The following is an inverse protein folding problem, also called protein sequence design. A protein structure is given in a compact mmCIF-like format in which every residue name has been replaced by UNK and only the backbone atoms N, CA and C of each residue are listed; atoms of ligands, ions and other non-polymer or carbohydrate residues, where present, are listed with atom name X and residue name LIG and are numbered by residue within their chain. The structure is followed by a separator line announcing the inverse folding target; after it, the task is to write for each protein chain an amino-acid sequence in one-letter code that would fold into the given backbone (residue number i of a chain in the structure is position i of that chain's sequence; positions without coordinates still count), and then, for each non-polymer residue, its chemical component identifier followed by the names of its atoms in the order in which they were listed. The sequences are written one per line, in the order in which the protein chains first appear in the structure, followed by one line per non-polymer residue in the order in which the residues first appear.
data_IF_868825040850
#
_entry.id   IF_868825040850
#
_cell.length_a   1.000
_cell.length_b   1.000
_cell.length_c   1.000
_cell.angle_alpha   90.00
_cell.angle_beta   90.00
_cell.angle_gamma   90.00
#
_symmetry.space_group_name_H-M   'P 1'
#
loop_
_entity.id
_entity.type
_entity.pdbx_description
1 polymer ?
#
# COMPACT_ATOMS: atom_id res chain seq x y z
N UNK A 1 -5.82 49.08 89.30
CA UNK A 1 -6.98 48.79 89.58
C UNK A 1 -7.91 49.01 88.76
N UNK A 2 -9.16 48.03 89.00
CA UNK A 2 -10.45 47.95 87.98
C UNK A 2 -10.62 45.97 87.24
N UNK A 3 -10.95 45.27 87.78
CA UNK A 3 -11.37 44.39 87.29
C UNK A 3 -12.78 44.53 87.00
N UNK A 4 -13.21 43.41 86.30
CA UNK A 4 -14.78 43.54 86.05
C UNK A 4 -14.96 42.16 84.94
N UNK A 5 -15.27 41.38 85.71
CA UNK A 5 -16.43 39.75 85.23
C UNK A 5 -17.20 40.64 84.08
N UNK A 6 -18.13 39.55 83.79
CA UNK A 6 -18.15 38.09 82.87
C UNK A 6 -18.82 38.04 81.98
N UNK A 7 -18.72 37.26 81.05
CA UNK A 7 -19.72 36.36 81.10
C UNK A 7 -20.04 35.10 79.55
N UNK A 8 -20.22 33.96 79.62
CA UNK A 8 -20.16 32.68 78.62
C UNK A 8 -20.94 33.02 77.37
N UNK A 9 -20.58 32.71 76.10
CA UNK A 9 -21.09 32.56 75.16
C UNK A 9 -20.67 31.53 73.95
N UNK A 10 -20.87 29.64 74.00
CA UNK A 10 -20.35 29.00 73.19
C UNK A 10 -21.34 29.13 72.61
N UNK A 11 -20.12 28.99 71.03
CA UNK A 11 -20.81 29.12 69.81
C UNK A 11 -19.79 27.86 69.39
N UNK A 12 -20.60 26.90 68.48
CA UNK A 12 -20.58 25.86 68.18
C UNK A 12 -20.36 26.09 66.66
N UNK A 13 -18.82 26.17 66.40
CA UNK A 13 -18.54 26.24 64.75
C UNK A 13 -18.63 24.95 64.14
N UNK A 14 -19.74 25.00 63.47
CA UNK A 14 -20.31 23.56 62.54
C UNK A 14 -18.70 23.80 61.26
N UNK A 15 -17.21 22.99 61.49
CA UNK A 15 -17.00 22.93 60.59
C UNK A 15 -17.40 21.94 59.57
N UNK A 16 -17.67 22.90 58.68
CA UNK A 16 -18.53 21.84 57.06
C UNK A 16 -17.37 21.80 56.41
N UNK A 17 -17.57 20.22 56.41
CA UNK A 17 -16.97 19.23 55.78
C UNK A 17 -16.44 19.08 54.59
N UNK A 18 -16.76 20.27 53.90
CA UNK A 18 -17.43 20.39 52.19
C UNK A 18 -16.38 21.14 51.58
N UNK A 19 -15.16 21.62 52.08
CA UNK A 19 -14.11 22.41 51.36
C UNK A 19 -12.59 21.32 51.07
N UNK A 20 -12.97 20.44 52.06
CA UNK A 20 -11.59 19.10 51.36
C UNK A 20 -12.23 18.17 49.92
N UNK A 21 -14.02 17.89 49.97
CA UNK A 21 -14.35 17.46 48.91
C UNK A 21 -14.00 18.09 47.74
N UNK A 22 -14.27 19.29 47.62
CA UNK A 22 -14.34 20.47 46.36
C UNK A 22 -13.00 20.51 45.76
N UNK A 23 -11.82 20.56 46.97
CA UNK A 23 -10.52 20.41 46.08
C UNK A 23 -10.20 19.11 45.69
N UNK A 24 -10.58 17.76 46.24
CA UNK A 24 -10.19 16.49 45.54
C UNK A 24 -11.01 15.86 44.25
N UNK A 25 -12.26 16.63 43.88
CA UNK A 25 -12.81 16.67 42.66
C UNK A 25 -12.04 17.26 41.34
N UNK A 26 -11.87 18.65 41.79
CA UNK A 26 -10.71 19.33 41.04
C UNK A 26 -9.48 19.20 40.72
N UNK A 27 -8.77 18.23 41.40
CA UNK A 27 -8.03 17.63 41.28
C UNK A 27 -8.16 16.73 39.99
N UNK A 28 -8.80 15.57 40.64
CA UNK A 28 -8.85 14.33 39.82
C UNK A 28 -9.83 14.70 38.47
N UNK A 29 -10.66 15.63 38.40
CA UNK A 29 -10.89 16.02 36.92
C UNK A 29 -9.91 17.18 35.88
N UNK A 30 -8.82 17.83 36.88
CA UNK A 30 -8.15 18.19 35.91
C UNK A 30 -6.85 17.12 35.43
N UNK A 31 -6.33 16.34 36.42
CA UNK A 31 -5.81 15.11 35.94
C UNK A 31 -6.76 14.36 35.09
N UNK A 32 -7.94 14.13 34.57
CA UNK A 32 -8.32 13.11 33.93
C UNK A 32 -8.52 14.20 32.25
N UNK A 33 -9.13 15.97 32.40
CA UNK A 33 -8.88 15.96 31.26
C UNK A 33 -7.58 16.49 30.75
N UNK A 34 -6.36 16.56 31.81
CA UNK A 34 -5.16 16.26 31.01
C UNK A 34 -4.07 14.35 30.67
N UNK A 35 -5.44 13.65 31.20
CA UNK A 35 -5.10 12.35 30.42
C UNK A 35 -5.63 12.40 29.55
N UNK A 36 -6.70 12.73 29.23
CA UNK A 36 -7.78 12.88 28.06
C UNK A 36 -7.02 13.71 27.05
N UNK A 37 -5.85 14.78 27.13
CA UNK A 37 -5.16 15.51 25.90
C UNK A 37 -4.07 14.88 26.26
N UNK A 38 -3.67 14.14 27.02
CA UNK A 38 -2.48 13.40 26.64
C UNK A 38 -2.85 11.96 25.83
N UNK A 39 -3.70 11.35 26.01
CA UNK A 39 -4.53 10.09 24.98
C UNK A 39 -4.73 10.73 23.69
N UNK A 40 -5.27 12.43 23.33
CA UNK A 40 -5.48 12.68 22.19
C UNK A 40 -3.96 13.51 21.78
N UNK A 41 -2.97 13.36 22.58
CA UNK A 41 -1.69 13.23 21.89
C UNK A 41 -0.90 12.09 21.60
N UNK A 42 -1.27 10.80 21.41
CA UNK A 42 -0.61 10.00 20.69
C UNK A 42 -0.23 10.40 19.42
N UNK A 43 0.98 11.09 19.68
CA UNK A 43 2.00 11.34 18.43
C UNK A 43 2.17 10.45 17.86
N UNK A 44 0.86 10.06 16.66
CA UNK A 44 0.76 9.16 16.04
C UNK A 44 2.57 9.88 14.84
N UNK A 45 3.78 8.84 14.59
CA UNK A 45 4.71 9.14 13.69
C UNK A 45 4.67 10.16 12.90
N UNK A 46 5.21 11.15 12.61
CA UNK A 46 4.34 11.76 11.50
C UNK A 46 4.49 11.19 9.76
N UNK A 47 3.78 11.28 9.09
CA UNK A 47 4.02 10.51 8.17
C UNK A 47 5.40 11.70 7.25
N UNK A 48 5.39 11.26 6.23
CA UNK A 48 6.64 12.50 5.46
C UNK A 48 6.47 12.19 3.99
N UNK A 49 6.38 13.16 3.13
CA UNK A 49 6.26 13.39 2.03
C UNK A 49 7.46 14.08 1.58
N UNK A 50 8.16 14.60 0.38
CA UNK A 50 8.85 14.88 -0.21
C UNK A 50 8.75 15.85 -1.22
N UNK A 51 9.04 17.38 -1.08
CA UNK A 51 8.24 18.55 -1.59
C UNK A 51 9.79 18.65 -3.02
N UNK A 52 9.36 18.70 -3.97
CA UNK A 52 10.12 19.16 -5.29
C UNK A 52 9.71 19.98 -6.32
N UNK A 53 10.83 21.41 -5.82
CA UNK A 53 10.36 22.44 -6.28
C UNK A 53 10.82 22.34 -7.65
N UNK A 54 12.04 21.80 -7.70
CA UNK A 54 12.53 22.01 -9.80
C UNK A 54 13.58 23.57 -9.48
N UNK A 55 13.39 24.09 -8.74
CA UNK A 55 14.25 25.69 -8.85
C UNK A 55 15.65 25.75 -8.56
N UNK A 56 15.96 26.17 -9.41
CA UNK A 56 18.14 26.09 -9.34
C UNK A 56 18.45 25.09 -9.58
N UNK A 57 18.21 23.66 -8.90
CA UNK A 57 18.85 22.67 -9.04
C UNK A 57 17.63 21.50 -9.25
N UNK A 58 17.82 20.62 -10.40
CA UNK A 58 17.38 19.21 -10.24
C UNK A 58 16.82 18.53 -9.31
N UNK A 59 16.07 17.96 -9.20
CA UNK A 59 15.57 17.00 -8.11
C UNK A 59 15.17 16.17 -8.13
N UNK A 60 15.31 14.86 -7.04
CA UNK A 60 15.31 13.67 -7.89
C UNK A 60 15.07 12.62 -6.31
N UNK A 61 14.42 11.52 -6.24
CA UNK A 61 14.32 10.53 -5.39
C UNK A 61 15.55 9.53 -6.13
N UNK A 62 16.88 8.69 -5.21
CA UNK A 62 17.14 7.52 -6.05
C UNK A 62 17.83 6.68 -5.13
N UNK A 63 17.04 5.45 -5.45
CA UNK A 63 17.32 4.26 -4.83
C UNK A 63 18.72 3.57 -5.39
N UNK A 64 19.88 3.19 -4.69
CA UNK A 64 20.88 2.31 -5.04
C UNK A 64 20.23 1.25 -4.54
N UNK A 65 20.04 0.38 -5.35
CA UNK A 65 20.01 -1.22 -4.57
C UNK A 65 20.15 -2.13 -5.57
N UNK A 66 20.02 -3.45 -5.39
CA UNK A 66 20.74 -4.53 -6.39
C UNK A 66 19.15 -4.52 -7.13
N UNK A 67 18.51 -4.28 -8.06
CA UNK A 67 17.37 -4.48 -8.90
C UNK A 67 17.58 -5.76 -9.67
N UNK A 68 17.02 -6.48 -8.92
CA UNK A 68 17.00 -7.79 -9.91
C UNK A 68 16.08 -7.69 -11.19
N UNK A 69 15.80 -8.51 -12.13
CA UNK A 69 15.16 -8.61 -13.81
C UNK A 69 13.76 -8.69 -12.85
N UNK A 70 13.36 -8.08 -14.19
CA UNK A 70 11.48 -7.30 -13.27
C UNK A 70 10.96 -8.29 -14.52
N UNK A 71 10.16 -9.11 -13.99
CA UNK A 71 8.97 -10.22 -15.07
C UNK A 71 7.37 -9.28 -14.35
N UNK A 72 7.37 -8.95 -13.56
CA UNK A 72 6.52 -7.90 -13.04
C UNK A 72 6.73 -6.99 -12.34
N UNK A 73 5.36 -6.30 -12.23
CA UNK A 73 5.59 -5.15 -10.90
C UNK A 73 4.03 -4.35 -10.50
N UNK A 74 3.79 -4.07 -9.74
CA UNK A 74 3.20 -2.84 -9.25
C UNK A 74 3.45 -1.44 -8.23
N UNK A 75 3.81 -0.58 -8.85
CA UNK A 75 4.24 0.75 -7.84
C UNK A 75 2.82 1.53 -7.71
N UNK A 76 2.83 1.84 -6.20
CA UNK A 76 1.70 2.62 -6.10
C UNK A 76 2.91 4.41 -5.55
N UNK A 77 1.96 5.72 -5.33
CA UNK A 77 2.77 6.90 -5.13
C UNK A 77 1.23 7.68 -4.93
N UNK A 78 1.41 8.34 -3.85
CA UNK A 78 0.73 9.89 -3.37
C UNK A 78 1.88 11.00 -3.97
N UNK A 79 0.44 11.49 -4.80
CA UNK A 79 1.17 12.80 -5.40
C UNK A 79 0.83 14.30 -5.65
N UNK A 80 0.96 15.43 -5.30
CA UNK A 80 0.36 16.36 -5.22
C UNK A 80 1.04 17.20 -6.33
N UNK A 81 0.86 17.61 -7.71
CA UNK A 81 1.31 18.70 -8.42
C UNK A 81 1.15 20.26 -7.72
N UNK A 82 2.22 20.77 -7.66
CA UNK A 82 1.95 22.46 -7.79
C UNK A 82 1.86 23.07 -9.26
N UNK A 83 2.70 22.70 -10.06
CA UNK A 83 2.42 23.37 -11.51
C UNK A 83 3.11 22.10 -12.82
N UNK A 84 2.26 22.01 -13.93
CA UNK A 84 1.66 20.88 -14.37
C UNK A 84 2.15 21.48 -16.10
N UNK A 85 3.35 22.56 -16.30
CA UNK A 85 3.70 23.01 -17.29
C UNK A 85 4.42 21.84 -17.57
N UNK A 86 5.49 21.55 -17.44
CA UNK A 86 5.94 20.51 -18.18
C UNK A 86 5.46 18.84 -17.63
N UNK A 87 6.20 17.37 -18.58
CA UNK A 87 5.80 16.69 -18.09
C UNK A 87 6.30 15.87 -16.43
N UNK A 88 5.88 15.11 -15.82
CA UNK A 88 6.57 14.69 -14.55
C UNK A 88 6.50 13.12 -14.48
N UNK A 89 7.89 12.94 -14.60
CA UNK A 89 7.81 11.63 -14.54
C UNK A 89 8.13 10.97 -12.57
N UNK A 90 7.23 9.85 -13.06
CA UNK A 90 6.81 9.42 -11.44
C UNK A 90 7.52 8.36 -11.09
N UNK A 91 7.98 7.71 -12.29
CA UNK A 91 8.78 6.68 -12.40
C UNK A 91 9.82 6.39 -13.09
N UNK A 92 11.23 6.06 -13.00
CA UNK A 92 11.93 6.50 -14.00
C UNK A 92 12.55 4.74 -13.55
N UNK A 93 13.36 3.76 -14.59
CA UNK A 93 14.49 2.95 -14.01
C UNK A 93 15.33 2.87 -15.59
N UNK A 94 16.59 2.73 -15.21
CA UNK A 94 17.06 3.27 -15.99
C UNK A 94 18.57 2.22 -15.93
N UNK A 95 19.59 1.85 -16.97
CA UNK A 95 20.64 1.23 -16.45
C UNK A 95 21.58 2.34 -17.27
N UNK A 96 22.91 2.17 -16.45
CA UNK A 96 23.88 2.78 -16.96
C UNK A 96 23.37 4.50 -17.03
N UNK A 97 22.42 4.76 -16.51
CA UNK A 97 21.83 6.33 -16.93
C UNK A 97 21.76 7.05 -18.32
N UNK A 98 21.95 6.01 -19.05
CA UNK A 98 21.34 6.19 -21.10
C UNK A 98 20.26 4.65 -21.19
N UNK A 99 19.87 3.62 -21.01
CA UNK A 99 19.18 2.54 -21.32
C UNK A 99 17.35 2.74 -20.44
N UNK A 100 16.96 3.15 -20.98
CA UNK A 100 15.39 3.54 -20.36
C UNK A 100 14.72 2.54 -20.42
N UNK A 101 14.59 1.91 -19.33
CA UNK A 101 13.87 0.70 -19.16
C UNK A 101 12.19 0.84 -18.61
N UNK A 102 12.07 1.28 -17.49
CA UNK A 102 10.56 1.71 -17.32
C UNK A 102 10.67 3.21 -17.52
N UNK A 103 9.65 3.99 -17.91
CA UNK A 103 9.21 5.64 -17.63
C UNK A 103 7.69 5.37 -17.37
N UNK A 104 6.70 6.22 -16.67
CA UNK A 104 5.90 6.36 -16.07
C UNK A 104 5.79 7.99 -16.13
N UNK A 105 5.20 8.66 -16.18
CA UNK A 105 4.82 10.31 -16.58
C UNK A 105 3.38 10.65 -16.56
N UNK A 106 3.35 11.94 -15.89
CA UNK A 106 1.92 12.34 -16.52
C UNK A 106 2.37 13.76 -17.41
N UNK A 107 1.16 13.29 -18.97
CA UNK A 107 2.11 14.60 -19.32
C UNK A 107 1.97 15.91 -19.32
N UNK A 108 2.26 17.07 -19.75
CA UNK A 108 2.39 18.14 -19.89
C UNK A 108 0.57 18.69 -19.76
N UNK A 109 0.71 20.22 -19.11
CA UNK A 109 -0.62 20.60 -18.27
C UNK A 109 -1.69 19.37 -17.61
N UNK A 110 -1.05 18.28 -17.39
CA UNK A 110 -2.11 17.21 -16.83
C UNK A 110 -2.65 16.52 -17.49
N UNK A 111 -2.57 15.84 -18.38
CA UNK A 111 -3.63 15.31 -19.80
C UNK A 111 -3.75 14.12 -20.32
N UNK A 112 -2.73 13.56 -19.73
CA UNK A 112 -3.16 11.85 -19.81
C UNK A 112 -1.42 11.37 -18.54
N UNK A 113 -2.21 10.10 -18.36
CA UNK A 113 -1.13 9.23 -17.57
C UNK A 113 -0.77 8.13 -18.63
N UNK A 114 1.36 7.58 -18.44
CA UNK A 114 1.62 6.81 -19.61
C UNK A 114 2.17 6.07 -18.51
N UNK A 115 2.52 4.54 -19.49
CA UNK A 115 3.41 3.38 -19.32
C UNK A 115 4.35 3.31 -20.21
N UNK A 116 5.64 3.25 -20.47
CA UNK A 116 6.82 3.11 -21.27
C UNK A 116 7.53 1.74 -20.67
N UNK A 117 7.88 0.94 -21.51
CA UNK A 117 8.85 -0.43 -20.69
C UNK A 117 9.43 -0.55 -22.02
N UNK A 118 11.18 -0.34 -21.74
CA UNK A 118 12.36 -0.63 -23.01
C UNK A 118 11.50 -0.08 -24.15
N UNK A 119 11.38 1.37 -24.42
CA UNK A 119 10.58 2.49 -25.62
C UNK A 119 9.32 1.52 -26.04
N UNK A 120 8.38 0.88 -25.77
CA UNK A 120 6.93 0.65 -26.04
C UNK A 120 6.19 1.22 -25.13
N UNK A 121 5.35 2.35 -25.11
CA UNK A 121 4.24 2.94 -24.93
C UNK A 121 3.56 1.66 -24.38
N UNK A 122 3.22 0.81 -23.29
CA UNK A 122 2.39 0.24 -23.10
C UNK A 122 1.21 0.28 -22.99
N UNK A 123 0.95 1.55 -22.08
CA UNK A 123 -0.28 2.40 -22.40
C UNK A 123 -0.37 3.89 -22.47
N UNK A 124 -1.44 4.65 -22.86
CA UNK A 124 -1.25 6.24 -22.75
C UNK A 124 -3.15 6.70 -21.97
N UNK A 125 -3.05 6.68 -20.98
CA UNK A 125 -4.63 7.31 -20.16
C UNK A 125 -4.77 8.62 -20.52
N UNK A 126 -6.00 8.90 -21.07
CA UNK A 126 -6.64 10.58 -21.32
C UNK A 126 -7.03 10.65 -20.06
N UNK A 127 -6.63 11.18 -19.14
CA UNK A 127 -7.26 11.79 -17.49
C UNK A 127 -6.28 13.46 -17.29
N UNK A 128 -7.25 14.05 -16.65
CA UNK A 128 -7.12 15.13 -16.23
C UNK A 128 -6.97 15.38 -14.84
N UNK A 129 -5.62 15.88 -14.64
CA UNK A 129 -4.70 15.69 -13.48
C UNK A 129 -4.44 17.33 -13.43
N UNK A 130 -5.17 17.79 -11.66
CA UNK A 130 -5.56 18.97 -11.80
C UNK A 130 -3.93 19.66 -10.58
N UNK A 131 -3.08 20.89 -10.72
CA UNK A 131 -2.33 21.15 -9.71
C UNK A 131 -3.10 21.24 -8.11
N UNK A 132 -2.25 21.22 -7.08
CA UNK A 132 -2.85 21.46 -6.07
C UNK A 132 -3.74 20.22 -5.14
N UNK A 133 -4.14 19.73 -5.98
CA UNK A 133 -4.73 17.85 -5.28
C UNK A 133 -3.68 16.87 -5.31
N UNK A 134 -3.87 15.96 -4.04
CA UNK A 134 -3.32 14.78 -4.06
C UNK A 134 -3.95 13.75 -4.94
N UNK A 135 -3.12 12.76 -5.37
CA UNK A 135 -3.39 11.69 -6.58
C UNK A 135 -2.82 10.52 -5.89
N UNK A 136 -3.76 9.52 -5.44
CA UNK A 136 -2.93 8.06 -5.29
C UNK A 136 -3.02 7.52 -6.94
N UNK A 137 -1.95 7.22 -7.50
CA UNK A 137 -1.33 6.74 -9.06
C UNK A 137 -0.85 5.42 -8.49
N UNK A 138 -1.45 4.65 -9.23
CA UNK A 138 -0.99 2.75 -8.97
C UNK A 138 -0.91 2.51 -10.45
N UNK A 139 0.06 1.84 -10.93
CA UNK A 139 0.26 0.64 -12.39
C UNK A 139 0.63 -0.42 -12.05
N UNK A 140 0.69 -1.56 -12.88
CA UNK A 140 0.59 -2.82 -12.86
C UNK A 140 1.26 -3.08 -14.12
N UNK A 141 1.86 -3.97 -14.08
CA UNK A 141 2.50 -4.72 -15.57
C UNK A 141 2.51 -6.49 -15.42
N UNK A 142 2.71 -6.98 -16.11
CA UNK A 142 3.23 -8.55 -16.00
C UNK A 142 3.98 -8.73 -17.55
N UNK A 143 4.76 -9.60 -17.55
CA UNK A 143 5.07 -9.94 -18.75
C UNK A 143 4.52 -11.71 -19.58
N UNK A 144 4.32 -12.31 -18.46
CA UNK A 144 2.96 -13.78 -18.85
C UNK A 144 1.79 -13.72 -19.61
N UNK A 145 1.23 -12.27 -19.32
CA UNK A 145 0.31 -12.15 -20.44
C UNK A 145 0.21 -11.05 -21.31
N UNK A 146 1.18 -10.13 -20.96
CA UNK A 146 1.81 -8.75 -21.19
C UNK A 146 0.69 -7.74 -20.48
N UNK A 147 -0.21 -8.44 -19.73
CA UNK A 147 -1.25 -7.32 -18.72
C UNK A 147 -0.69 -5.97 -18.37
N UNK A 148 -1.43 -4.75 -18.82
CA UNK A 148 -1.01 -3.80 -17.70
C UNK A 148 -2.73 -3.05 -17.51
N UNK A 149 -2.33 -2.49 -16.34
CA UNK A 149 -3.63 -1.29 -15.51
C UNK A 149 -2.77 -0.58 -14.87
N UNK A 150 -3.99 0.81 -14.66
CA UNK A 150 -3.95 2.03 -14.26
C UNK A 150 -5.07 1.92 -12.99
N UNK A 151 -4.56 2.60 -11.62
CA UNK A 151 -5.43 2.66 -10.86
C UNK A 151 -4.98 4.88 -10.18
N UNK A 152 -6.21 4.93 -10.27
CA UNK A 152 -6.30 6.74 -9.90
C UNK A 152 -7.31 6.60 -8.61
N UNK A 153 -7.14 7.13 -7.60
CA UNK A 153 -7.70 6.96 -6.18
C UNK A 153 -8.57 5.88 -6.31
N UNK A 154 -7.36 4.71 -6.21
CA UNK A 154 -8.16 3.27 -5.74
C UNK A 154 -9.24 2.73 -7.07
N UNK A 155 -9.51 3.64 -8.24
CA UNK A 155 -10.26 3.29 -8.75
C UNK A 155 -9.51 2.85 -10.08
N UNK A 156 -10.30 1.86 -10.62
CA UNK A 156 -9.26 1.07 -11.93
C UNK A 156 -9.85 1.88 -13.01
N UNK A 157 -8.69 3.01 -13.95
CA UNK A 157 -8.89 3.94 -14.72
C UNK A 157 -8.80 2.96 -16.21
N UNK A 158 -7.91 2.01 -16.17
CA UNK A 158 -7.69 1.50 -17.47
C UNK A 158 -7.11 -0.03 -17.22
N UNK A 159 -7.55 -1.38 -18.02
CA UNK A 159 -6.64 -2.18 -18.20
C UNK A 159 -6.47 -2.65 -19.54
N UNK A 160 -5.47 -3.62 -19.77
CA UNK A 160 -5.21 -4.24 -21.15
C UNK A 160 -3.93 -5.28 -21.18
N UNK A 161 -4.09 -5.85 -22.63
CA UNK A 161 -2.58 -6.47 -22.94
C UNK A 161 -1.92 -6.32 -23.63
N UNK A 162 -0.53 -6.12 -24.26
CA UNK A 162 -0.28 -5.76 -25.15
C UNK A 162 0.89 -6.98 -25.46
N UNK A 163 0.59 -7.46 -26.79
CA UNK A 163 1.32 -9.03 -27.30
C UNK A 163 2.62 -8.84 -27.27
N UNK A 164 3.38 -7.45 -27.80
CA UNK A 164 4.84 -7.08 -28.03
C UNK A 164 5.67 -7.24 -26.49
N UNK A 165 4.43 -7.65 -25.40
CA UNK A 165 5.11 -7.46 -23.67
C UNK A 165 5.13 -9.03 -23.31
N UNK A 166 4.51 -10.02 -23.98
CA UNK A 166 4.66 -11.13 -23.59
C UNK A 166 5.74 -11.87 -23.99
N UNK A 167 6.36 -12.45 -22.40
CA UNK A 167 7.24 -13.14 -22.49
C UNK A 167 8.88 -12.28 -22.43
N UNK A 168 8.33 -10.21 -22.83
CA UNK A 168 9.45 -9.58 -22.31
C UNK A 168 9.70 -9.70 -20.97
N UNK A 169 11.22 -9.31 -20.52
CA UNK A 169 11.93 -9.19 -19.14
C UNK A 169 12.37 -8.03 -19.26
N UNK A 170 12.44 -7.32 -18.15
CA UNK A 170 13.00 -6.19 -18.25
C UNK A 170 14.37 -6.32 -17.18
N UNK A 171 15.86 -5.76 -18.10
CA UNK A 171 16.37 -6.27 -17.41
C UNK A 171 17.36 -5.99 -15.76
N UNK A 172 17.66 -6.19 -14.95
CA UNK A 172 18.27 -5.98 -13.77
C UNK A 172 19.17 -5.03 -13.57
N UNK A 173 19.72 -4.54 -12.70
CA UNK A 173 20.96 -3.97 -12.37
C UNK A 173 21.34 -2.58 -12.66
N UNK A 174 19.84 -1.83 -12.83
CA UNK A 174 19.62 -0.42 -13.05
C UNK A 174 19.36 0.57 -11.57
N UNK A 175 19.17 1.82 -12.10
CA UNK A 175 18.67 2.58 -10.66
C UNK A 175 17.34 2.93 -10.98
N UNK A 176 16.78 3.15 -9.57
CA UNK A 176 15.04 3.63 -9.88
C UNK A 176 15.42 5.36 -9.14
N UNK A 177 14.73 6.02 -9.95
CA UNK A 177 14.32 7.55 -9.48
C UNK A 177 12.93 7.61 -10.23
N UNK A 178 12.56 8.82 -8.96
CA UNK A 178 11.58 9.39 -8.74
C UNK A 178 11.42 10.79 -8.74
N UNK A 179 10.86 11.60 -9.29
CA UNK A 179 10.68 12.68 -9.43
C UNK A 179 11.93 13.67 -10.58
N UNK A 180 12.47 12.82 -11.67
CA UNK A 180 12.69 13.16 -12.61
C UNK A 180 12.68 11.72 -13.80
N UNK A 181 13.13 12.12 -14.85
CA UNK A 181 13.40 10.94 -16.27
C UNK A 181 14.86 10.63 -15.67
N UNK A 182 15.31 9.76 -15.71
CA UNK A 182 16.30 9.59 -15.34
C UNK A 182 17.49 8.65 -16.30
N UNK A 183 17.37 9.20 -17.63
CA UNK A 183 18.25 9.70 -18.84
C UNK A 183 18.31 10.89 -19.55
N UNK A 184 19.53 10.21 -20.18
CA UNK A 184 19.28 11.84 -21.03
C UNK A 184 20.19 12.91 -20.50
N UNK A 185 21.16 13.11 -19.54
CA UNK A 185 21.92 14.47 -18.83
C UNK A 185 22.35 14.95 -19.81
N UNK A 186 22.72 15.01 -20.84
CA UNK A 186 23.51 16.34 -21.87
C UNK A 186 22.13 16.89 -22.63
N UNK A 187 20.94 16.48 -22.44
CA UNK A 187 19.71 16.84 -22.84
C UNK A 187 19.14 18.01 -22.29
N UNK A 188 19.22 18.10 -20.52
CA UNK A 188 18.24 18.35 -19.68
C UNK A 188 17.31 17.95 -18.87
N UNK A 189 17.35 17.61 -17.70
CA UNK A 189 16.09 17.02 -16.85
C UNK A 189 14.84 18.37 -16.93
N UNK A 190 14.18 18.29 -18.48
CA UNK A 190 13.40 18.59 -17.92
C UNK A 190 11.72 18.34 -17.66
N UNK A 191 11.69 17.41 -17.18
CA UNK A 191 10.68 16.15 -16.91
C UNK A 191 10.79 15.67 -15.60
N UNK A 192 11.07 16.79 -14.67
CA UNK A 192 10.48 16.82 -13.00
C UNK A 192 9.25 16.97 -12.50
N UNK A 193 8.97 15.87 -11.44
CA UNK A 193 8.23 16.72 -10.88
C UNK A 193 8.06 18.18 -9.75
N UNK A 194 7.24 19.23 -10.01
CA UNK A 194 6.96 20.17 -9.52
C UNK A 194 6.11 19.95 -8.57
N UNK A 195 5.98 19.46 -7.06
CA UNK A 195 5.30 19.30 -5.89
C UNK A 195 5.62 18.36 -4.95
N UNK A 196 4.77 17.84 -4.34
CA UNK A 196 4.94 16.91 -3.18
C UNK A 196 4.95 15.50 -3.60
N UNK A 197 5.31 14.13 -3.44
CA UNK A 197 5.32 12.99 -3.47
C UNK A 197 5.29 12.26 -1.84
N UNK A 198 4.86 10.92 -1.83
CA UNK A 198 4.72 10.51 -0.80
C UNK A 198 4.70 8.63 -0.80
N UNK A 199 4.93 7.73 -0.42
CA UNK A 199 4.75 6.52 -0.28
C UNK A 199 4.84 6.04 -1.44
N UNK A 200 6.09 5.88 -2.23
CA UNK A 200 6.20 5.55 -3.33
C UNK A 200 6.91 3.83 -3.11
N UNK A 201 6.30 2.82 -2.88
CA UNK A 201 6.39 1.32 -3.37
C UNK A 201 6.50 0.94 -4.66
N UNK A 202 7.18 0.37 -4.63
CA UNK A 202 7.38 -0.67 -5.72
C UNK A 202 7.96 -2.18 -5.25
N UNK A 203 6.56 -2.72 -5.69
CA UNK A 203 6.75 -4.36 -5.18
C UNK A 203 6.87 -5.41 -6.78
N UNK A 204 7.68 -6.16 -6.72
CA UNK A 204 7.98 -7.52 -7.54
C UNK A 204 6.38 -8.41 -8.06
N UNK A 205 5.62 -8.31 -7.92
CA UNK A 205 4.61 -8.78 -7.91
C UNK A 205 3.44 -7.69 -8.66
N UNK A 206 2.36 -8.26 -9.42
CA UNK A 206 1.78 -7.84 -10.15
C UNK A 206 0.12 -7.56 -9.42
N UNK A 207 -0.90 -7.32 -9.93
CA UNK A 207 -2.32 -6.68 -9.35
C UNK A 207 -3.02 -8.09 -10.30
N UNK A 208 -3.02 -8.82 -10.67
CA UNK A 208 -3.52 -9.86 -11.59
C UNK A 208 -4.05 -10.79 -11.18
N UNK A 209 -4.53 -11.72 -10.91
CA UNK A 209 -4.83 -13.09 -10.97
C UNK A 209 -3.96 -14.32 -11.46
N UNK A 210 -3.08 -15.05 -10.74
CA UNK A 210 -2.40 -16.18 -11.09
C UNK A 210 -3.07 -16.75 -12.59
N UNK A 211 -2.83 -17.30 -13.37
CA UNK A 211 -3.50 -18.02 -14.79
C UNK A 211 -3.40 -19.57 -14.59
N UNK A 212 -2.54 -19.70 -13.38
CA UNK A 212 -2.73 -21.32 -13.48
C UNK A 212 -3.87 -22.12 -12.18
N UNK A 213 -4.74 -21.15 -11.48
CA UNK A 213 -5.54 -21.47 -10.57
C UNK A 213 -6.54 -22.38 -11.31
N UNK A 214 -6.74 -23.05 -12.94
CA UNK A 214 -7.67 -23.24 -13.54
C UNK A 214 -7.46 -24.99 -14.57
N UNK A 215 -6.36 -25.45 -13.82
CA UNK A 215 -6.07 -27.21 -14.22
C UNK A 215 -5.60 -27.89 -12.94
N UNK A 216 -6.69 -28.68 -12.53
CA UNK A 216 -5.54 -29.53 -11.79
C UNK A 216 -5.59 -30.70 -12.57
N UNK A 217 -4.38 -30.97 -12.02
CA UNK A 217 -3.19 -31.58 -12.94
C UNK A 217 -4.14 -33.27 -13.41
N UNK A 218 -4.36 -33.81 -13.98
CA UNK A 218 -4.83 -35.50 -14.51
C UNK A 218 -3.72 -35.75 -13.82
N UNK A 219 -3.42 -36.79 -13.18
CA UNK A 219 -2.16 -37.83 -12.76
C UNK A 219 -2.02 -38.40 -13.64
N UNK A 220 -0.78 -38.40 -14.35
CA UNK A 220 -0.66 -39.47 -15.70
C UNK A 220 0.11 -40.51 -14.99
N UNK A 221 -0.59 -41.45 -14.83
CA UNK A 221 0.00 -42.68 -14.68
C UNK A 221 0.91 -43.11 -15.53
N UNK A 222 2.32 -43.01 -15.34
CA UNK A 222 2.82 -43.83 -15.64
C UNK A 222 3.02 -45.22 -16.07
N UNK A 223 3.20 -45.45 -17.60
CA UNK A 223 3.12 -46.77 -18.01
C UNK A 223 4.94 -46.59 -18.80
N UNK A 224 5.17 -47.56 -17.98
CA UNK A 224 6.52 -48.23 -18.54
C UNK A 224 6.03 -48.80 -19.85
N UNK A 225 6.89 -48.76 -20.63
CA UNK A 225 6.78 -49.81 -21.83
C UNK A 225 8.04 -49.23 -22.78
N UNK A 226 8.86 -49.58 -23.04
CA UNK A 226 10.63 -49.76 -24.24
C UNK A 226 9.90 -50.03 -24.89
N UNK A 227 9.57 -49.34 -26.61
CA UNK A 227 10.26 -50.52 -27.63
C UNK A 227 11.08 -49.40 -28.52
N UNK A 228 12.01 -49.98 -29.09
CA UNK A 228 12.41 -49.30 -30.21
C UNK A 228 11.98 -49.15 -31.22
N UNK A 229 11.48 -48.33 -32.89
CA UNK A 229 12.19 -48.04 -33.83
C UNK A 229 12.06 -47.31 -35.06
N UNK A 230 12.88 -46.82 -35.98
CA UNK A 230 13.17 -45.81 -36.93
C UNK A 230 12.02 -45.98 -37.80
N UNK A 231 11.59 -44.66 -38.45
CA UNK A 231 11.56 -44.10 -39.62
C UNK A 231 11.18 -42.60 -39.86
N UNK A 232 11.80 -41.97 -40.48
CA UNK A 232 11.40 -41.08 -42.01
C UNK A 232 10.45 -40.32 -41.63
N UNK A 233 11.09 -38.94 -41.76
CA UNK A 233 10.50 -38.02 -42.59
C UNK A 233 9.96 -37.79 -43.68
N UNK A 234 8.68 -37.28 -44.10
CA UNK A 234 8.96 -36.72 -45.31
C UNK A 234 8.27 -35.20 -45.01
N UNK A 235 9.94 -34.81 -45.96
CA UNK A 235 9.67 -33.00 -46.67
C UNK A 235 8.51 -32.84 -47.18
N UNK A 236 7.61 -31.44 -47.38
CA UNK A 236 6.88 -30.94 -48.10
C UNK A 236 7.06 -29.60 -48.78
N UNK A 237 7.45 -29.31 -49.83
CA UNK A 237 7.63 -28.00 -49.77
C UNK A 237 6.48 -27.66 -50.88
N UNK A 238 6.16 -26.39 -50.64
CA UNK A 238 5.31 -26.03 -51.97
C UNK A 238 5.87 -23.81 -51.43
N UNK A 239 6.30 -23.32 -52.40
CA UNK A 239 6.37 -21.75 -52.71
C UNK A 239 5.37 -21.01 -53.41
N UNK A 240 5.51 -19.94 -53.16
CA UNK A 240 4.97 -18.96 -53.93
C UNK A 240 3.44 -18.14 -54.09
N UNK A 241 3.33 -17.21 -53.59
CA UNK A 241 1.98 -16.39 -54.20
C UNK A 241 2.09 -15.56 -53.19
N UNK A 242 3.40 -13.94 -53.15
CA UNK A 242 2.19 -12.79 -52.93
C UNK A 242 1.39 -12.32 -53.63
N UNK A 243 0.15 -11.88 -53.41
CA UNK A 243 -0.89 -11.19 -53.66
C UNK A 243 -1.44 -10.03 -52.77
N UNK A 244 -1.56 -8.65 -52.79
CA UNK A 244 -2.47 -7.84 -51.86
C UNK A 244 -3.44 -7.37 -52.56
N UNK A 245 -4.78 -7.57 -51.87
CA UNK A 245 -5.71 -6.75 -51.84
C UNK A 245 -6.67 -6.22 -50.90
N UNK A 246 -7.05 -5.42 -50.88
CA UNK A 246 -7.79 -4.61 -49.34
C UNK A 246 -9.33 -4.79 -49.14
N UNK A 247 -9.36 -4.91 -48.30
CA UNK A 247 -10.64 -3.85 -47.35
C UNK A 247 -12.21 -5.46 -47.55
N UNK A 248 -12.46 -5.65 -46.42
CA UNK A 248 -13.99 -5.50 -45.96
C UNK A 248 -14.03 -6.32 -44.11
N UNK A 249 -14.54 -5.73 -43.62
CA UNK A 249 -15.08 -6.41 -42.50
C UNK A 249 -15.66 -7.91 -42.09
N UNK A 250 -15.39 -8.42 -41.54
CA UNK A 250 -16.66 -8.79 -40.87
C UNK A 250 -15.74 -9.95 -39.59
N UNK A 251 -17.30 -10.16 -38.32
CA UNK A 251 -16.77 -10.38 -37.21
C UNK A 251 -16.64 -12.09 -37.04
N UNK A 252 -16.18 -12.34 -35.82
CA UNK A 252 -15.98 -13.81 -35.17
C UNK A 252 -14.95 -14.41 -35.21
N UNK A 253 -14.50 -14.79 -34.68
CA UNK A 253 -14.25 -15.68 -33.65
C UNK A 253 -12.92 -16.00 -32.72
N UNK A 254 -12.80 -15.28 -32.03
CA UNK A 254 -11.49 -15.73 -30.52
C UNK A 254 -11.88 -15.21 -29.17
N UNK A 255 -13.39 -15.72 -29.15
CA UNK A 255 -13.86 -15.96 -27.94
C UNK A 255 -13.18 -16.99 -26.69
N UNK A 256 -11.69 -16.31 -26.18
CA UNK A 256 -11.23 -17.11 -24.69
C UNK A 256 -9.96 -16.29 -24.82
N UNK A 257 -9.75 -15.87 -23.42
CA UNK A 257 -8.64 -14.71 -22.88
C UNK A 257 -8.69 -13.53 -22.15
N UNK A 258 -10.55 -13.56 -22.03
CA UNK A 258 -10.78 -12.40 -20.97
C UNK A 258 -10.91 -13.30 -19.34
N UNK A 259 -9.53 -13.26 -19.20
CA UNK A 259 -9.53 -13.67 -17.65
C UNK A 259 -9.27 -11.97 -16.75
N UNK A 260 -10.92 -11.71 -16.34
CA UNK A 260 -11.16 -10.92 -15.80
C UNK A 260 -9.96 -10.61 -14.78
N UNK A 261 -9.16 -9.46 -15.06
CA UNK A 261 -9.87 -8.68 -13.11
C UNK A 261 -11.23 -8.47 -12.70
N UNK A 262 -11.54 -9.41 -11.70
CA UNK A 262 -12.66 -8.96 -11.18
C UNK A 262 -13.50 -7.43 -11.52
N UNK A 263 -14.21 -7.44 -12.01
CA UNK A 263 -14.85 -5.99 -12.65
C UNK A 263 -16.51 -5.57 -11.73
N UNK A 264 -15.97 -6.75 -10.51
CA UNK A 264 -16.71 -6.51 -9.19
C UNK A 264 -15.52 -5.50 -8.76
N UNK A 265 -15.17 -4.01 -8.99
CA UNK A 265 -14.80 -2.71 -8.24
C UNK A 265 -14.49 -1.63 -8.91
N UNK A 266 -16.16 -1.09 -8.93
CA UNK A 266 -15.90 0.71 -8.74
C UNK A 266 -15.93 0.85 -6.50
N UNK A 267 -14.96 0.78 -6.10
CA UNK A 267 -15.53 1.27 -4.55
C UNK A 267 -16.14 2.30 -4.72
N UNK A 268 -17.57 1.83 -4.52
CA UNK A 268 -18.52 2.88 -4.03
C UNK A 268 -18.52 3.91 -2.98
N UNK A 269 -19.14 4.22 -2.65
CA UNK A 269 -19.18 5.20 -1.41
C UNK A 269 -19.68 4.63 0.01
N UNK A 270 -19.72 3.30 0.02
CA UNK A 270 -20.55 2.57 1.16
C UNK A 270 -19.98 1.73 1.28
N UNK A 271 -18.67 1.15 1.30
CA UNK A 271 -17.83 0.37 1.68
C UNK A 271 -16.86 1.02 3.41
N UNK A 272 -17.03 1.73 3.35
CA UNK A 272 -16.54 2.32 4.58
C UNK A 272 -17.49 2.06 6.06
N UNK A 273 -18.85 1.84 5.46
CA UNK A 273 -19.41 1.30 6.79
C UNK A 273 -19.73 -0.26 7.20
N UNK A 274 -18.77 -0.93 6.47
CA UNK A 274 -19.22 -2.10 7.20
C UNK A 274 -18.23 -2.46 8.07
N UNK A 275 -16.94 -1.59 8.15
CA UNK A 275 -16.05 -1.55 9.08
C UNK A 275 -15.89 -1.27 10.29
N UNK A 276 -16.38 0.07 10.41
CA UNK A 276 -17.42 0.57 11.41
C UNK A 276 -18.36 -0.17 12.82
N UNK A 277 -18.60 -1.20 12.22
CA UNK A 277 -19.48 -1.66 13.15
C UNK A 277 -18.89 -2.98 13.99
N UNK A 278 -17.91 -3.35 14.11
CA UNK A 278 -16.72 -4.22 14.79
C UNK A 278 -16.54 -3.35 16.29
N UNK A 279 -16.85 -1.90 16.29
CA UNK A 279 -16.48 -1.48 17.46
C UNK A 279 -17.97 -0.83 18.19
N UNK A 280 -18.53 -1.10 18.53
CA UNK A 280 -19.12 -0.83 19.81
C UNK A 280 -20.02 -2.29 20.35
N UNK A 281 -19.35 -2.97 21.13
CA UNK A 281 -19.55 -3.61 22.31
C UNK A 281 -19.49 -2.90 23.59
N UNK A 282 -20.61 -1.87 23.97
CA UNK A 282 -20.78 -1.61 24.96
C UNK A 282 -20.67 -2.17 25.93
N UNK A 283 -20.34 -2.40 27.16
CA UNK A 283 -20.13 -3.55 27.97
C UNK A 283 -20.13 -2.73 29.50
N UNK A 284 -21.51 -3.08 30.17
CA UNK A 284 -21.63 -3.01 31.58
C UNK A 284 -22.38 -1.90 32.57
N UNK A 285 -23.00 -2.59 33.34
CA UNK A 285 -22.77 -3.30 34.52
C UNK A 285 -24.01 -4.28 35.10
N UNK A 286 -24.26 -5.48 35.26
CA UNK A 286 -25.07 -6.20 36.05
C UNK A 286 -24.42 -6.59 37.53
N UNK A 287 -25.56 -6.64 38.81
CA UNK A 287 -25.09 -6.24 39.75
C UNK A 287 -24.45 -7.35 40.55
N UNK A 288 -23.54 -7.44 41.38
CA UNK A 288 -22.93 -8.55 42.60
C UNK A 288 -23.86 -8.98 43.21
N UNK A 289 -24.04 -10.34 43.23
CA UNK A 289 -24.93 -11.13 44.55
C UNK A 289 -23.65 -12.14 44.90
N UNK A 290 -22.94 -12.45 46.02
CA UNK A 290 -22.20 -13.13 46.93
C UNK A 290 -23.13 -14.23 47.42
N UNK A 291 -22.88 -15.43 47.49
CA UNK A 291 -23.07 -16.31 48.43
C UNK A 291 -21.94 -17.28 48.17
N UNK A 292 -21.98 -17.33 49.48
CA UNK A 292 -20.65 -18.05 50.81
C UNK A 292 -20.90 -19.40 50.75
N UNK A 293 -19.79 -20.24 51.14
CA UNK A 293 -19.80 -21.76 51.74
C UNK A 293 -18.29 -22.12 51.88
N UNK A 294 -18.12 -22.86 53.26
CA UNK A 294 -16.94 -22.85 53.32
C UNK A 294 -16.02 -23.63 53.03
N UNK A 295 -14.84 -24.04 53.36
CA UNK A 295 -14.19 -25.50 53.30
C UNK A 295 -12.12 -25.18 54.03
N UNK A 296 -11.45 -25.55 54.57
CA UNK A 296 -10.79 -25.65 55.26
C UNK A 296 -9.57 -26.29 54.65
N UNK A 297 -7.98 -25.40 54.75
CA UNK A 297 -7.07 -25.60 55.42
C UNK A 297 -5.59 -26.86 54.51
N UNK A 298 -4.31 -25.95 54.52
CA UNK A 298 -3.39 -27.04 54.50
C UNK A 298 -2.52 -27.14 53.53
N UNK A 299 -1.39 -27.06 53.47
CA UNK A 299 0.35 -27.06 52.47
C UNK A 299 0.57 -28.40 52.28
N UNK A 300 1.10 -28.65 51.09
CA UNK A 300 2.13 -29.80 50.82
C UNK A 300 2.70 -29.32 49.90
N UNK A 301 4.10 -29.47 49.40
CA UNK A 301 4.55 -29.53 48.07
C UNK A 301 5.61 -30.56 47.98
N UNK A 302 5.74 -30.63 46.37
CA UNK A 302 6.54 -31.14 45.32
C UNK A 302 7.03 -32.68 45.29
N UNK A 303 7.16 -33.83 44.18
CA UNK A 303 8.06 -32.87 43.28
C UNK A 303 6.84 -33.86 41.90
N UNK A 304 7.18 -33.33 40.97
CA UNK A 304 7.13 -33.64 39.36
C UNK A 304 7.16 -35.09 38.61
N UNK A 305 6.30 -34.98 37.83
CA UNK A 305 6.72 -35.04 36.51
C UNK A 305 5.05 -35.71 36.09
N UNK A 306 4.73 -35.21 34.65
CA UNK A 306 4.05 -35.50 33.58
C UNK A 306 2.65 -35.89 33.65
N UNK A 307 1.91 -34.59 33.55
CA UNK A 307 0.85 -34.45 31.94
C UNK A 307 0.09 -32.89 32.13
N UNK A 308 0.17 -32.85 30.61
CA UNK A 308 -1.37 -32.12 30.10
C UNK A 308 -1.67 -30.95 31.05
N UNK A 309 -1.86 -29.45 30.80
CA UNK A 309 -2.45 -28.36 30.84
C UNK A 309 -2.20 -28.04 29.68
N UNK A 310 -3.20 -28.01 28.78
CA UNK A 310 -3.95 -27.45 27.55
C UNK A 310 -4.00 -25.90 28.62
N UNK A 311 -4.37 -25.09 27.54
CA UNK A 311 -4.66 -23.55 27.44
C UNK A 311 -3.47 -22.48 27.13
N UNK A 312 -2.79 -21.90 25.85
CA UNK A 312 -2.73 -20.94 25.93
C UNK A 312 -3.19 -20.41 24.21
N UNK A 313 -4.26 -20.92 24.00
CA UNK A 313 -4.89 -20.86 22.61
C UNK A 313 -6.61 -19.68 22.78
N UNK A 314 -6.32 -18.69 23.09
CA UNK A 314 -7.46 -17.70 23.14
C UNK A 314 -6.89 -16.13 23.15
N UNK A 315 -6.24 -15.52 22.42
CA UNK A 315 -5.41 -14.50 21.91
C UNK A 315 -5.04 -14.57 20.82
N UNK A 316 -5.18 -15.54 19.76
CA UNK A 316 -4.94 -15.24 18.06
C UNK A 316 -6.36 -15.41 18.01
N UNK A 317 -6.75 -13.53 17.59
CA UNK A 317 -7.93 -13.39 16.74
C UNK A 317 -7.80 -14.34 15.50
N UNK A 318 -8.67 -14.77 14.93
CA UNK A 318 -8.97 -15.27 14.01
C UNK A 318 -7.80 -15.19 12.82
N UNK A 319 -6.73 -16.28 12.65
CA UNK A 319 -5.98 -16.31 11.51
C UNK A 319 -7.07 -15.69 10.06
N UNK A 320 -7.06 -14.88 9.39
CA UNK A 320 -7.33 -14.80 8.19
C UNK A 320 -7.22 -15.13 7.32
N UNK A 321 -7.78 -16.03 6.63
CA UNK A 321 -7.45 -16.78 5.71
C UNK A 321 -6.59 -16.22 4.62
N UNK A 322 -5.43 -15.98 4.41
CA UNK A 322 -4.88 -15.58 3.05
C UNK A 322 -5.42 -14.85 2.01
N UNK A 323 -5.49 -13.05 1.75
CA UNK A 323 -6.84 -13.03 1.21
C UNK A 323 -6.00 -13.44 -0.05
N UNK A 324 -6.94 -14.73 -1.03
CA UNK A 324 -6.86 -14.83 -2.09
C UNK A 324 -6.80 -14.28 -3.19
N UNK A 325 -6.11 -12.73 -3.21
CA UNK A 325 -6.18 -11.26 -3.59
C UNK A 325 -4.52 -11.01 -4.32
N UNK A 326 -4.58 -10.65 -5.20
CA UNK A 326 -2.83 -10.47 -5.59
C UNK A 326 -2.29 -9.64 -5.01
N UNK A 327 -1.16 -9.53 -4.69
CA UNK A 327 -0.27 -8.96 -3.90
C UNK A 327 0.08 -7.49 -4.75
N UNK A 328 -0.25 -7.24 -5.79
CA UNK A 328 -0.26 -6.35 -6.36
C UNK A 328 -1.87 -5.19 -5.66
N UNK A 329 -2.34 -6.14 -5.92
CA UNK A 329 -3.89 -5.57 -5.60
C UNK A 329 -4.12 -4.94 -4.04
N UNK A 330 -3.18 -6.12 -3.25
CA UNK A 330 -3.51 -5.56 -1.56
C UNK A 330 -2.52 -4.34 -1.69
N UNK A 331 -1.53 -3.90 -2.51
CA UNK A 331 -0.69 -2.86 -2.17
C UNK A 331 -1.71 -1.51 -2.79
N UNK A 332 -2.38 -1.66 -3.91
CA UNK A 332 -3.20 -0.56 -4.24
C UNK A 332 -4.39 -0.31 -3.03
N UNK A 333 -4.90 -1.03 -2.69
CA UNK A 333 -6.12 -1.05 -1.85
C UNK A 333 -5.58 -0.51 -0.24
N UNK A 334 -4.36 -1.03 0.08
CA UNK A 334 -3.50 -0.30 1.40
C UNK A 334 -3.55 0.76 1.46
N UNK A 335 -1.96 0.88 0.26
CA UNK A 335 -1.45 2.49 -0.10
C UNK A 335 -3.06 3.35 -0.14
N UNK A 336 -3.85 3.16 -0.36
CA UNK A 336 -4.81 3.99 -1.19
C UNK A 336 -5.53 4.18 0.22
N UNK A 337 -6.45 4.02 0.87
CA UNK A 337 -7.03 3.29 1.65
C UNK A 337 -6.80 3.95 3.24
N UNK A 338 -5.55 2.91 3.44
CA UNK A 338 -5.02 2.80 4.69
C UNK A 338 -3.16 3.47 4.56
N UNK A 339 -3.27 4.70 3.81
CA UNK A 339 -2.19 5.01 3.49
C UNK A 339 -0.83 5.26 5.21
N UNK A 340 -1.76 5.49 6.09
CA UNK A 340 -0.86 5.87 7.38
C UNK A 340 0.09 4.69 7.50
N UNK A 341 -0.75 3.42 7.36
CA UNK A 341 0.64 2.05 7.28
C UNK A 341 1.90 2.01 7.17
N UNK A 342 2.28 1.28 7.91
CA UNK A 342 4.08 1.73 7.75
C UNK A 342 4.20 3.31 7.17
N UNK A 343 3.86 4.02 7.62
CA UNK A 343 4.02 5.63 7.27
C UNK A 343 3.95 5.77 6.15
N UNK A 344 2.99 5.17 4.82
CA UNK A 344 3.18 5.46 3.63
C UNK A 344 3.49 4.20 3.32
N UNK A 345 4.10 3.01 3.92
CA UNK A 345 3.94 1.81 3.43
C UNK A 345 3.59 0.98 3.75
N UNK A 346 2.32 -0.03 3.17
CA UNK A 346 1.93 -0.95 3.74
C UNK A 346 2.85 -2.18 4.33
N UNK A 347 2.91 -2.96 5.41
CA UNK A 347 3.83 -4.38 5.81
C UNK A 347 3.42 -5.21 4.84
N UNK A 348 3.45 -5.36 3.78
CA UNK A 348 3.34 -6.67 2.84
C UNK A 348 4.40 -6.62 2.01
N UNK A 349 4.09 -7.91 1.13
CA UNK A 349 5.06 -8.31 0.18
C UNK A 349 6.29 -8.48 0.69
N UNK A 350 7.33 -8.67 1.43
CA UNK A 350 8.19 -9.37 2.40
C UNK A 350 9.33 -9.26 1.10
N UNK A 351 9.75 -10.34 0.90
CA UNK A 351 10.77 -9.61 0.09
C UNK A 351 10.34 -9.47 -1.47
N UNK A 352 9.49 -9.58 -1.98
CA UNK A 352 9.27 -9.17 -2.94
C UNK A 352 8.90 -7.29 -3.50
N UNK A 353 8.64 -6.79 -1.72
CA UNK A 353 8.83 -5.10 -1.60
C UNK A 353 10.17 -4.75 -2.11
N UNK A 354 10.59 -4.52 -3.09
CA UNK A 354 11.89 -4.28 -3.92
C UNK A 354 12.14 -2.66 -3.50
N UNK A 355 10.94 -1.66 -3.13
CA UNK A 355 11.22 0.31 -2.57
C UNK A 355 9.77 0.12 -1.64
N UNK A 356 10.21 0.13 -0.45
CA UNK A 356 9.17 0.56 0.90
C UNK A 356 9.37 1.98 1.40
N UNK A 357 8.44 3.01 0.71
CA UNK A 357 8.78 4.37 1.15
C UNK A 357 9.44 4.47 2.72
N UNK A 358 9.42 3.84 3.74
CA UNK A 358 9.80 4.11 5.35
C UNK A 358 10.76 3.32 5.31
N UNK A 359 11.08 2.49 4.65
CA UNK A 359 12.51 1.07 4.82
C UNK A 359 13.32 1.59 3.74
N UNK A 360 13.15 1.65 3.25
CA UNK A 360 14.55 1.66 2.06
C UNK A 360 14.59 2.56 1.83
N UNK A 361 16.70 2.86 2.25
CA UNK A 361 17.46 3.65 1.85
C UNK A 361 17.03 4.55 0.82
N UNK A 362 16.95 5.97 1.03
CA UNK A 362 16.98 6.47 -0.64
C UNK A 362 17.88 7.55 -0.36
N UNK A 363 18.14 8.05 -1.46
CA UNK A 363 19.50 9.51 -1.35
C UNK A 363 18.49 10.36 -2.54
N UNK A 364 18.01 11.71 -1.55
CA UNK A 364 17.94 12.91 -1.87
C UNK A 364 18.36 13.77 -2.53
N UNK A 365 18.47 14.38 -4.01
CA UNK A 365 19.33 15.28 -4.77
C UNK A 365 18.41 16.81 -4.62
N UNK A 366 19.25 17.61 -5.33
CA UNK A 366 19.09 18.63 -5.42
C UNK A 366 18.51 19.89 -4.53
N UNK A 367 18.22 19.53 -3.20
CA UNK A 367 18.07 20.34 -2.16
C UNK A 367 16.61 20.10 -1.77
N UNK A 368 15.75 19.15 -2.44
CA UNK A 368 14.41 18.06 -2.24
C UNK A 368 14.39 18.07 -0.86
N UNK A 369 13.08 18.75 -0.16
CA UNK A 369 12.99 18.79 1.09
C UNK A 369 12.21 17.73 1.92
N UNK A 370 11.89 17.25 2.92
CA UNK A 370 11.49 16.19 3.54
C UNK A 370 10.45 16.98 4.19
N UNK A 371 9.08 16.81 4.38
CA UNK A 371 8.27 17.76 5.62
C UNK A 371 7.49 16.70 6.27
N UNK A 372 7.19 17.04 7.29
CA UNK A 372 6.02 15.93 7.93
C UNK A 372 4.62 16.36 7.62
N UNK A 373 4.40 15.30 7.58
CA UNK A 373 2.20 15.91 7.04
C UNK A 373 1.50 14.57 8.30
N UNK A 374 0.54 14.94 8.09
CA UNK A 374 -0.91 13.97 8.41
C UNK A 374 -0.47 12.81 8.12
N UNK A 375 -1.45 11.82 8.60
CA UNK A 375 -2.05 10.08 8.23
C UNK A 375 -3.19 10.48 8.00
N UNK A 376 -4.30 11.30 7.19
CA UNK A 376 -4.93 11.38 6.52
C UNK A 376 -4.80 11.00 4.81
N UNK A 377 -5.56 9.94 4.58
CA UNK A 377 -5.25 9.57 3.11
C UNK A 377 -6.08 10.93 2.36
N UNK A 378 -5.53 10.90 1.47
CA UNK A 378 -5.82 12.39 0.17
C UNK A 378 -5.61 13.72 1.03
N UNK A 379 -4.86 14.12 2.57
CA UNK A 379 -5.12 15.36 2.83
C UNK A 379 -3.71 15.21 3.99
N UNK A 380 -2.80 15.01 3.21
CA UNK A 380 -1.04 15.01 3.97
C UNK A 380 -0.86 16.87 4.32
#
# INVERSE_FOLDING_TARGET
MKKFATNFGISVLSFSFSLLLGSLIAAISGISTALVEAEKNVDSTPMHSVELTQKGYIQFLRWALPVPEIHEFTFCLWMKSTNLKYPHSIFSYSRNERERLIRSWISSRGRSIHLEIDGVEVFRRSIRIQEHRWYHICQSWENRAGRYALWLDGHLELQGHLEEMIEHVIPGGGDIVLGQEYTDFDKGLEEGIEGSVLGFNLLLASAFESLDSGHQRPLIRSINGTATDQATLPLVTSAIGVKITGRDSDLRTTRAHDRLVSTRFALGPNWSRRIIRQSSSTVSPLSRRSNIANGTREEERLPIRRNAITFVEDLIGEIEKPSDEPLGLQLIKLSYVRCQLGRGSPPIGGSLMLISWSRTPVRIFGGATIKNVGDECGKF
#
